data_IF_636075326350
#
_entry.id   IF_636075326350
#
_cell.length_a   1.000
_cell.length_b   1.000
_cell.length_c   1.000
_cell.angle_alpha   90.00
_cell.angle_beta   90.00
_cell.angle_gamma   90.00
#
_symmetry.space_group_name_H-M   'P 1'
#
loop_
_entity.id
_entity.type
_entity.pdbx_description
1 polymer ?
#
# COMPACT_ATOMS: atom_id res chain seq x y z
N UNK A 1 -2.78 -4.79 -26.61
CA UNK A 1 -4.17 -5.05 -25.35
C UNK A 1 -3.80 -5.37 -23.94
N UNK A 2 -3.63 -4.88 -22.99
CA UNK A 2 -3.13 -5.75 -21.90
C UNK A 2 -3.85 -6.59 -21.52
N UNK A 3 -3.73 -7.96 -20.66
CA UNK A 3 -5.38 -8.05 -20.21
C UNK A 3 -4.45 -8.07 -18.57
N UNK A 4 -6.32 -8.31 -17.80
CA UNK A 4 -7.03 -7.76 -16.80
C UNK A 4 -5.87 -7.61 -15.77
N UNK A 5 -4.87 -8.52 -15.69
CA UNK A 5 -3.40 -9.39 -14.60
C UNK A 5 -3.11 -8.17 -14.79
N UNK A 6 -2.58 -7.69 -16.16
CA UNK A 6 -1.60 -6.61 -16.09
C UNK A 6 -2.00 -5.25 -16.27
N UNK A 7 -3.34 -5.08 -16.18
CA UNK A 7 -3.56 -3.60 -15.63
C UNK A 7 -3.48 -3.38 -14.20
N UNK A 8 -3.72 -4.72 -13.49
CA UNK A 8 -4.30 -4.95 -12.15
C UNK A 8 -2.46 -4.50 -11.66
N UNK A 9 -1.46 -5.12 -12.07
CA UNK A 9 -0.27 -5.23 -11.98
C UNK A 9 0.15 -4.00 -12.05
N UNK A 10 -0.36 -2.89 -12.94
CA UNK A 10 0.28 -1.67 -13.31
C UNK A 10 -0.24 -0.48 -11.89
N UNK A 11 -1.63 -0.47 -11.54
CA UNK A 11 -2.30 -0.30 -10.98
C UNK A 11 -1.63 0.05 -9.92
N UNK A 12 -1.54 -1.59 -9.02
CA UNK A 12 -0.57 -1.73 -8.04
C UNK A 12 0.77 -1.30 -7.68
N UNK A 13 1.27 -1.26 -8.91
CA UNK A 13 2.50 -0.49 -8.88
C UNK A 13 3.00 1.09 -8.54
N UNK A 14 1.65 1.47 -9.14
CA UNK A 14 1.56 2.79 -9.05
C UNK A 14 1.01 3.43 -7.76
N UNK A 15 0.17 2.77 -7.57
CA UNK A 15 -0.36 2.95 -6.18
C UNK A 15 0.43 2.44 -4.78
N UNK A 16 1.44 1.68 -4.94
CA UNK A 16 2.45 0.91 -4.21
C UNK A 16 3.14 1.65 -3.07
N UNK A 17 3.90 3.24 -3.82
CA UNK A 17 4.53 4.08 -2.83
C UNK A 17 3.29 4.77 -1.68
N UNK A 18 2.92 5.22 -2.27
CA UNK A 18 1.79 5.37 -1.17
C UNK A 18 1.27 4.59 -0.37
N UNK A 19 0.94 3.80 -0.32
CA UNK A 19 0.54 2.12 0.59
C UNK A 19 1.41 2.46 1.38
N UNK A 20 2.93 2.10 0.90
CA UNK A 20 4.34 1.68 1.86
C UNK A 20 4.26 3.02 2.96
N UNK A 21 4.09 4.32 2.45
CA UNK A 21 4.06 5.00 3.14
C UNK A 21 2.91 5.09 4.32
N UNK A 22 1.74 4.90 3.59
CA UNK A 22 0.50 5.13 4.60
C UNK A 22 0.81 4.28 5.81
N UNK A 23 1.36 3.07 5.54
CA UNK A 23 1.77 1.80 6.69
C UNK A 23 2.37 2.27 7.71
N UNK A 24 3.29 3.44 7.91
CA UNK A 24 4.63 4.31 8.20
C UNK A 24 3.33 4.79 9.69
N UNK A 25 2.09 5.09 9.32
CA UNK A 25 1.19 6.01 10.56
C UNK A 25 1.03 4.99 11.64
N UNK A 26 1.12 5.27 12.23
CA UNK A 26 0.84 4.26 13.75
C UNK A 26 -0.58 3.65 13.18
N UNK A 27 -1.28 2.65 13.38
CA UNK A 27 -2.46 2.01 13.83
C UNK A 27 -3.12 2.26 12.43
N UNK A 28 -2.46 2.51 11.24
CA UNK A 28 -3.24 2.72 10.13
C UNK A 28 -3.21 1.54 8.97
N UNK A 29 -4.47 0.26 9.42
CA UNK A 29 -4.61 -1.08 9.24
C UNK A 29 -5.96 -1.06 8.36
N UNK A 30 -6.33 -2.28 7.88
CA UNK A 30 -7.08 -2.70 7.54
C UNK A 30 -8.33 -1.72 6.94
N UNK A 31 -9.28 -1.17 7.60
CA UNK A 31 -10.41 -0.32 7.87
C UNK A 31 -9.94 1.16 7.79
N UNK A 32 -9.18 1.17 8.08
CA UNK A 32 -8.69 2.79 7.03
C UNK A 32 -8.34 2.83 5.82
N UNK A 33 -7.39 1.74 5.18
CA UNK A 33 -6.98 1.82 3.86
C UNK A 33 -8.20 1.37 2.72
N UNK A 34 -9.05 0.71 3.58
CA UNK A 34 -10.96 0.29 2.53
C UNK A 34 -11.32 1.76 2.65
N UNK A 35 -11.65 2.82 3.52
CA UNK A 35 -12.25 3.62 3.41
C UNK A 35 -11.70 4.68 2.30
N UNK A 36 -10.19 4.60 2.33
CA UNK A 36 -9.39 5.31 1.44
C UNK A 36 -9.74 4.80 0.07
N UNK A 37 -9.86 3.60 -0.40
CA UNK A 37 -10.16 3.35 -1.51
C UNK A 37 -11.32 2.97 -1.87
N UNK A 38 -12.30 3.05 -0.84
CA UNK A 38 -13.75 3.41 -1.08
C UNK A 38 -13.87 5.04 -1.65
N UNK A 39 -13.16 6.04 -0.88
CA UNK A 39 -13.47 7.22 -1.23
C UNK A 39 -13.10 7.50 -2.55
N UNK A 40 -11.70 7.76 -2.36
CA UNK A 40 -10.73 8.08 -3.34
C UNK A 40 -10.59 7.45 -4.40
N UNK A 41 -10.47 5.95 -4.88
CA UNK A 41 -10.72 4.98 -5.77
C UNK A 41 -8.83 4.38 -5.81
N UNK A 42 -7.85 5.27 -5.81
CA UNK A 42 -6.72 5.17 -5.31
C UNK A 42 -5.90 5.73 -3.95
N UNK A 43 -5.18 4.80 -3.33
CA UNK A 43 -4.35 5.50 -2.40
C UNK A 43 -3.91 6.42 -2.75
N UNK A 44 -2.93 6.75 -3.63
CA UNK A 44 -2.52 8.11 -4.06
C UNK A 44 -3.39 9.13 -4.07
N UNK A 45 -4.83 9.31 -4.43
CA UNK A 45 -5.42 10.17 -4.57
C UNK A 45 -5.54 10.95 -3.02
N UNK A 46 -5.49 10.20 -1.82
CA UNK A 46 -6.13 10.13 -0.64
C UNK A 46 -4.36 10.62 0.06
N UNK A 47 -3.65 10.32 -0.65
CA UNK A 47 -2.03 11.60 -0.10
C UNK A 47 -2.10 12.59 -0.18
N UNK A 48 -2.88 13.12 -1.71
CA UNK A 48 -2.68 14.41 -1.60
C UNK A 48 -4.34 15.10 -1.11
N UNK A 49 -5.13 14.33 -0.55
CA UNK A 49 -6.27 15.17 0.14
C UNK A 49 -6.00 15.96 0.99
N UNK A 50 -6.96 16.71 1.14
CA UNK A 50 -7.11 17.71 1.80
C UNK A 50 -7.72 17.14 3.48
N UNK A 51 -7.39 17.66 5.01
CA UNK A 51 -8.08 17.05 6.05
C UNK A 51 -9.71 17.07 5.82
N UNK A 52 -10.07 18.43 5.52
CA UNK A 52 -11.43 17.95 5.39
C UNK A 52 -11.86 16.80 4.45
N UNK A 53 -11.07 16.38 3.06
CA UNK A 53 -11.90 15.64 2.69
C UNK A 53 -11.18 14.38 3.11
N UNK A 54 -10.40 13.83 3.81
CA UNK A 54 -9.52 12.48 4.35
C UNK A 54 -11.27 12.17 5.24
N UNK A 55 -11.28 13.33 6.34
CA UNK A 55 -12.48 13.36 7.27
C UNK A 55 -13.60 12.66 6.74
N UNK A 56 -13.87 13.27 5.72
CA UNK A 56 -15.26 12.94 4.63
C UNK A 56 -15.35 11.33 4.19
N UNK A 57 -14.21 10.68 3.68
CA UNK A 57 -13.55 9.46 3.88
C UNK A 57 -13.77 8.83 4.58
N UNK A 58 -14.21 9.18 5.95
CA UNK A 58 -14.23 8.53 7.29
C UNK A 58 -12.66 7.95 8.13
N UNK A 59 -11.98 8.91 7.37
CA UNK A 59 -10.67 8.23 8.31
C UNK A 59 -10.89 9.55 10.10
N UNK A 60 -10.66 9.35 11.07
CA UNK A 60 -10.63 9.82 12.11
C UNK A 60 -10.03 11.00 12.04
N UNK A 61 -9.94 12.33 13.01
CA UNK A 61 -9.26 13.40 13.22
C UNK A 61 -7.51 13.28 13.26
N UNK A 62 -7.16 12.43 14.00
CA UNK A 62 -5.87 12.38 14.22
C UNK A 62 -5.16 11.37 13.35
N UNK A 63 -5.57 10.11 13.16
CA UNK A 63 -4.85 9.75 11.74
C UNK A 63 -5.34 10.63 10.24
N UNK A 64 -5.87 11.27 9.87
CA UNK A 64 -6.09 12.34 9.01
C UNK A 64 -4.69 13.73 8.82
N UNK A 65 -4.60 13.68 10.36
CA UNK A 65 -4.01 15.15 10.86
C UNK A 65 -2.71 14.40 10.40
N UNK A 66 -2.03 12.96 10.64
CA UNK A 66 -0.98 13.00 10.67
C UNK A 66 -0.59 12.50 9.05
N UNK A 67 -1.52 11.89 8.44
CA UNK A 67 -1.75 11.87 6.68
C UNK A 67 -0.71 13.23 6.55
N UNK A 68 -1.69 14.15 6.78
CA UNK A 68 -1.53 15.89 6.34
C UNK A 68 0.06 16.18 7.02
N UNK A 69 0.85 15.64 8.66
CA UNK A 69 1.86 16.16 8.68
C UNK A 69 2.88 15.30 8.10
N UNK A 70 2.31 13.54 7.33
CA UNK A 70 3.09 13.02 6.97
C UNK A 70 3.90 13.55 5.73
N UNK A 71 2.88 14.23 5.26
CA UNK A 71 3.32 14.87 3.78
C UNK A 71 5.03 15.48 3.67
N UNK A 72 4.80 16.30 4.08
CA UNK A 72 6.27 16.86 4.95
C UNK A 72 7.65 16.44 5.14
N UNK A 73 7.48 15.28 5.58
CA UNK A 73 8.17 14.22 6.45
C UNK A 73 8.81 13.01 5.97
N UNK A 74 8.20 12.27 5.10
CA UNK A 74 8.12 11.56 4.18
C UNK A 74 7.99 11.03 2.47
N UNK A 75 8.57 10.88 1.49
CA UNK A 75 8.83 10.94 0.46
C UNK A 75 8.37 9.62 0.07
N UNK A 76 7.02 9.10 -0.38
CA UNK A 76 7.15 8.49 -1.06
C UNK A 76 7.74 7.04 -2.06
N UNK A 77 8.62 8.10 -2.83
CA UNK A 77 9.23 7.76 -3.92
C UNK A 77 11.36 6.48 -3.08
N UNK A 78 11.17 7.95 -2.16
CA UNK A 78 12.48 7.51 -1.16
C UNK A 78 11.83 6.15 -0.37
N UNK A 79 10.58 5.85 -0.27
CA UNK A 79 10.27 4.49 1.03
C UNK A 79 10.44 3.57 -0.16
N UNK A 80 9.80 3.81 -1.23
CA UNK A 80 9.97 2.46 -2.25
C UNK A 80 11.11 1.97 -2.66
N UNK A 81 12.39 2.79 -2.58
CA UNK A 81 13.69 2.78 -3.28
C UNK A 81 14.47 1.94 -1.71
N UNK A 82 14.25 2.53 -0.60
CA UNK A 82 14.80 1.92 0.26
C UNK A 82 13.98 0.70 0.31
N UNK A 83 13.08 0.28 0.18
CA UNK A 83 12.27 -1.09 0.00
C UNK A 83 12.87 -1.98 -0.86
N UNK A 84 13.48 -1.17 -2.10
CA UNK A 84 14.25 -2.11 -3.53
C UNK A 84 15.41 -2.29 -3.13
N UNK A 85 16.10 -0.90 -2.26
CA UNK A 85 17.80 -1.40 -1.93
C UNK A 85 17.62 -2.86 -0.98
N UNK A 86 16.46 -2.70 0.05
CA UNK A 86 16.72 -3.73 0.71
C UNK A 86 16.34 -5.29 0.38
N UNK A 87 15.90 -5.59 -0.87
CA UNK A 87 15.21 -6.67 -1.53
C UNK A 87 14.27 -7.19 -0.99
N UNK A 88 13.64 -6.23 -0.25
CA UNK A 88 11.84 -6.28 -0.33
C UNK A 88 11.12 -5.45 -1.75
N UNK A 89 10.05 -6.73 -1.97
CA UNK A 89 8.69 -6.30 -2.67
C UNK A 89 7.71 -5.60 -2.21
N UNK A 90 6.96 -4.95 -1.97
CA UNK A 90 6.01 -4.14 -1.76
C UNK A 90 4.36 -5.04 -2.38
N UNK A 91 3.70 -5.15 -2.15
CA UNK A 91 2.35 -5.90 -2.84
C UNK A 91 1.07 -5.38 -2.04
N UNK A 92 0.04 -4.77 -2.42
CA UNK A 92 -1.47 -4.82 -2.01
C UNK A 92 -2.21 -5.34 -2.70
N UNK A 93 -3.48 -5.36 -1.83
CA UNK A 93 -4.13 -6.81 -1.69
C UNK A 93 -5.07 -6.87 -3.73
N UNK A 94 -4.31 -5.63 -4.09
CA UNK A 94 -5.24 -6.04 -5.46
C UNK A 94 -3.30 -6.41 -6.62
N UNK A 95 -2.75 -6.87 -6.20
CA UNK A 95 -1.42 -6.85 -6.65
C UNK A 95 -1.69 -8.84 -6.98
N UNK A 96 -1.31 -9.19 -8.55
CA UNK A 96 -1.35 -10.83 -8.83
C UNK A 96 -0.83 -11.93 -7.74
N UNK A 97 0.77 -10.98 -7.01
CA UNK A 97 1.09 -11.60 -6.01
C UNK A 97 0.56 -11.86 -4.17
N UNK A 98 -0.65 -11.25 -4.49
CA UNK A 98 -1.11 -11.43 -3.23
C UNK A 98 -1.88 -12.76 -3.32
N UNK A 99 -1.55 -13.32 -2.26
CA UNK A 99 -1.88 -14.56 -1.76
C UNK A 99 -3.86 -14.81 -2.15
N UNK A 100 -4.11 -15.23 -2.70
CA UNK A 100 -6.14 -15.68 -2.83
C UNK A 100 -6.26 -16.07 -1.96
N UNK A 101 -6.17 -17.06 -0.98
CA UNK A 101 -6.69 -16.81 0.28
C UNK A 101 -6.45 -15.85 1.49
N UNK A 102 -5.28 -15.21 1.15
CA UNK A 102 -5.20 -13.92 2.29
C UNK A 102 -6.70 -13.05 2.64
N UNK A 103 -7.26 -13.15 0.51
CA UNK A 103 -8.11 -12.06 1.30
C UNK A 103 -9.59 -12.51 1.53
N UNK A 104 -9.50 -13.71 1.86
CA UNK A 104 -11.16 -14.02 2.56
C UNK A 104 -11.14 -14.32 4.00
N UNK A 105 -9.75 -13.96 4.86
CA UNK A 105 -9.77 -13.73 6.44
C UNK A 105 -10.22 -13.03 6.45
N UNK A 106 -10.78 -13.03 8.18
CA UNK A 106 -11.50 -11.98 8.60
C UNK A 106 -11.19 -10.18 8.79
N UNK A 107 -9.72 -10.11 8.47
CA UNK A 107 -8.91 -9.00 8.57
C UNK A 107 -8.15 -8.87 7.47
N UNK A 108 -8.01 -8.87 6.49
CA UNK A 108 -6.98 -9.37 5.33
C UNK A 108 -5.99 -8.24 5.49
N UNK A 109 -4.53 -8.09 5.57
CA UNK A 109 -4.21 -7.16 5.53
C UNK A 109 -3.69 -6.18 4.14
N UNK A 110 -3.45 -5.16 4.01
CA UNK A 110 -3.78 -4.33 2.31
C UNK A 110 -2.70 -4.44 1.91
N UNK A 111 -1.64 -4.80 2.66
CA UNK A 111 -0.33 -5.31 1.78
C UNK A 111 0.41 -6.14 2.36
N UNK A 112 1.45 -6.61 2.03
CA UNK A 112 2.59 -7.32 2.50
C UNK A 112 4.00 -6.97 1.54
N UNK A 113 4.79 -7.34 2.59
CA UNK A 113 6.29 -6.94 2.14
C UNK A 113 7.04 -8.41 1.65
N UNK A 114 7.31 -8.54 0.50
CA UNK A 114 7.79 -9.92 -0.28
C UNK A 114 9.35 -9.38 -0.22
N UNK A 115 9.94 -10.61 0.14
CA UNK A 115 11.45 -11.15 0.45
C UNK A 115 11.88 -11.13 -0.43
N UNK A 116 12.56 -10.75 -1.93
CA UNK A 116 12.79 -11.31 -3.14
C UNK A 116 14.33 -12.49 -2.90
N UNK A 117 14.82 -11.41 -2.07
CA UNK A 117 16.33 -12.55 -1.86
C UNK A 117 16.40 -13.99 -1.36
N UNK A 118 15.14 -14.00 -0.60
CA UNK A 118 14.59 -15.08 0.10
C UNK A 118 14.54 -16.15 -1.10
N UNK A 119 13.72 -15.61 -1.99
CA UNK A 119 13.52 -16.64 -2.96
C UNK A 119 14.79 -17.17 -3.95
N UNK A 120 15.43 -16.28 -4.07
CA UNK A 120 16.84 -17.01 -4.52
C UNK A 120 17.71 -17.64 -3.75
N UNK A 121 17.55 -17.45 -2.65
CA UNK A 121 17.91 -17.99 -1.68
C UNK A 121 17.75 -20.20 -1.95
N UNK A 122 16.35 -19.58 -1.63
CA UNK A 122 15.54 -20.81 -1.68
C UNK A 122 15.85 -21.70 -2.99
N UNK A 123 15.93 -20.85 -4.03
CA UNK A 123 16.50 -21.96 -5.08
C UNK A 123 17.68 -22.27 -5.24
N UNK A 124 18.49 -21.56 -4.69
CA UNK A 124 20.34 -21.81 -4.82
C UNK A 124 20.64 -23.58 -3.87
N UNK A 125 19.36 -23.16 -2.38
CA UNK A 125 19.71 -23.87 -1.63
C UNK A 125 18.92 -25.57 -2.09
N UNK A 126 18.24 -25.00 -2.67
CA UNK A 126 17.02 -26.64 -3.42
C UNK A 126 17.35 -27.05 -4.37
#
# INVERSE_FOLDING_TARGET
MLEVSEYAKIRSMEDIKFWATLKRIPQFGTVRFRRLEAHFGKVGNAWQARLAELKAAGIEDRPAREIVVARSRISPDAEIERMTLAGVKPVNWHHPDYPPWLKEIHDPPPGLLLQRHLAAVRRAGG
#
